data_IF_393591860499
#
_entry.id   IF_393591860499
#
_cell.length_a   1.000
_cell.length_b   1.000
_cell.length_c   1.000
_cell.angle_alpha   90.00
_cell.angle_beta   90.00
_cell.angle_gamma   90.00
#
_symmetry.space_group_name_H-M   'P 1'
#
loop_
_entity.id
_entity.type
_entity.pdbx_description
1 polymer ?
#
# COMPACT_ATOMS: atom_id res chain seq x y z
N UNK A 1 51.61 -44.78 -24.88
CA UNK A 1 50.88 -45.73 -26.52
C UNK A 1 50.23 -44.58 -27.01
N UNK A 2 50.18 -44.00 -28.10
CA UNK A 2 50.30 -43.49 -29.39
C UNK A 2 49.04 -43.93 -30.04
N UNK A 3 47.99 -43.20 -30.12
CA UNK A 3 47.14 -43.17 -31.48
C UNK A 3 46.40 -41.93 -32.09
N UNK A 4 47.01 -41.19 -32.71
CA UNK A 4 46.67 -39.91 -33.71
C UNK A 4 45.61 -40.78 -34.53
N UNK A 5 44.72 -39.88 -34.81
CA UNK A 5 43.80 -40.32 -35.80
C UNK A 5 43.33 -39.14 -36.52
N UNK A 6 43.75 -38.68 -37.73
CA UNK A 6 43.49 -37.67 -38.89
C UNK A 6 42.26 -37.93 -39.54
N UNK A 7 41.36 -36.72 -39.35
CA UNK A 7 40.17 -36.77 -40.28
C UNK A 7 40.33 -35.49 -41.23
N UNK A 8 40.15 -35.95 -42.73
CA UNK A 8 40.53 -35.32 -44.16
C UNK A 8 38.89 -34.08 -43.75
N UNK A 9 39.43 -33.11 -44.76
CA UNK A 9 38.64 -32.07 -44.99
C UNK A 9 38.49 -32.26 -46.52
N UNK A 10 37.22 -32.59 -46.84
CA UNK A 10 36.48 -32.67 -48.51
C UNK A 10 36.11 -31.03 -48.72
N UNK A 11 37.13 -30.27 -49.33
CA UNK A 11 35.96 -29.05 -49.67
C UNK A 11 35.39 -29.62 -50.90
N UNK A 12 33.93 -29.10 -51.26
CA UNK A 12 33.03 -29.08 -52.19
C UNK A 12 32.52 -27.45 -52.67
N UNK A 13 33.42 -26.84 -53.36
CA UNK A 13 33.38 -25.89 -54.20
C UNK A 13 31.81 -26.24 -55.03
N UNK A 14 30.88 -25.23 -54.43
CA UNK A 14 29.63 -25.02 -55.49
C UNK A 14 29.71 -23.49 -55.80
N UNK A 15 29.60 -23.20 -56.75
CA UNK A 15 29.20 -21.82 -57.70
C UNK A 15 27.51 -21.84 -57.82
N UNK A 16 26.94 -21.00 -57.94
CA UNK A 16 25.61 -20.79 -58.31
C UNK A 16 24.45 -19.74 -57.63
N UNK A 17 24.05 -18.49 -58.06
CA UNK A 17 23.28 -18.18 -58.39
C UNK A 17 23.00 -17.22 -57.49
N UNK A 18 23.34 -15.75 -58.17
CA UNK A 18 22.56 -14.35 -57.37
C UNK A 18 21.02 -14.13 -57.84
N UNK A 19 20.19 -14.75 -56.77
CA UNK A 19 18.76 -14.15 -56.75
C UNK A 19 18.66 -13.20 -56.17
N UNK A 20 19.05 -11.91 -56.80
CA UNK A 20 17.85 -10.79 -56.59
C UNK A 20 16.58 -10.64 -56.59
N UNK A 21 16.30 -10.67 -55.04
CA UNK A 21 14.90 -11.14 -54.42
C UNK A 21 14.41 -10.76 -53.22
N UNK A 22 13.62 -9.27 -53.47
CA UNK A 22 12.93 -8.61 -52.50
C UNK A 22 13.06 -7.80 -51.07
N UNK A 23 13.40 -6.27 -50.95
CA UNK A 23 13.32 -5.83 -50.10
C UNK A 23 11.75 -6.20 -49.16
N UNK A 24 11.88 -7.31 -48.28
CA UNK A 24 11.09 -7.41 -47.13
C UNK A 24 11.10 -6.55 -46.42
N UNK A 25 9.80 -5.38 -46.44
CA UNK A 25 9.71 -4.18 -45.63
C UNK A 25 9.83 -4.94 -44.34
N UNK A 26 10.30 -4.99 -43.51
CA UNK A 26 10.33 -5.29 -41.81
C UNK A 26 9.01 -4.97 -41.13
N UNK A 27 7.26 -6.08 -40.86
CA UNK A 27 6.50 -5.06 -40.72
C UNK A 27 6.68 -4.37 -39.50
N UNK A 28 6.78 -3.50 -39.16
CA UNK A 28 6.36 -2.41 -38.09
C UNK A 28 6.14 -3.70 -36.41
N UNK A 29 6.82 -3.63 -35.88
CA UNK A 29 6.42 -4.53 -34.61
C UNK A 29 5.05 -4.24 -34.01
N UNK A 30 4.47 -5.33 -33.80
CA UNK A 30 2.71 -5.43 -33.54
C UNK A 30 2.62 -4.81 -32.19
N UNK A 31 2.19 -3.35 -32.59
CA UNK A 31 2.21 -2.38 -31.06
C UNK A 31 1.23 -2.64 -30.28
N UNK A 32 0.85 -4.24 -30.87
CA UNK A 32 -0.91 -4.79 -29.52
C UNK A 32 -0.11 -5.55 -28.60
N UNK A 33 0.99 -5.59 -27.82
CA UNK A 33 1.31 -6.40 -27.12
C UNK A 33 0.69 -5.71 -25.98
N UNK A 34 0.04 -5.78 -24.65
CA UNK A 34 0.20 -4.87 -23.42
C UNK A 34 1.72 -4.44 -22.64
N UNK A 35 2.05 -3.19 -22.58
CA UNK A 35 3.36 -2.91 -21.93
C UNK A 35 3.24 -3.64 -20.34
N UNK A 36 4.32 -4.49 -19.88
CA UNK A 36 4.32 -4.98 -18.70
C UNK A 36 4.78 -3.63 -18.05
N UNK A 37 4.37 -3.89 -16.96
CA UNK A 37 4.60 -2.80 -15.34
C UNK A 37 4.85 -3.46 -14.02
N UNK A 38 6.09 -3.25 -13.65
CA UNK A 38 6.39 -4.14 -12.14
C UNK A 38 5.74 -3.23 -11.27
N UNK A 39 5.26 -3.22 -10.65
CA UNK A 39 4.88 -3.08 -9.12
C UNK A 39 5.07 -3.44 -7.91
N UNK A 40 5.62 -3.27 -7.33
CA UNK A 40 6.15 -3.66 -5.87
C UNK A 40 5.61 -2.82 -4.62
N UNK A 41 4.74 -4.00 -3.68
CA UNK A 41 4.08 -3.46 -2.60
C UNK A 41 4.08 -4.61 -1.40
N UNK A 42 3.42 -4.39 -0.20
CA UNK A 42 3.35 -5.24 0.62
C UNK A 42 2.78 -6.22 0.41
N UNK A 43 3.20 -7.25 1.16
CA UNK A 43 2.12 -8.57 1.08
C UNK A 43 0.62 -8.14 0.96
N UNK A 44 -0.71 -9.27 0.04
CA UNK A 44 -1.83 -8.40 0.11
C UNK A 44 -2.25 -8.42 1.28
N UNK A 45 -2.97 -6.94 1.36
CA UNK A 45 -4.33 -6.12 2.26
C UNK A 45 -4.54 -5.49 1.90
N UNK A 46 -5.84 -4.74 2.67
CA UNK A 46 -6.74 -3.61 2.08
C UNK A 46 -6.33 -2.75 2.15
N UNK A 47 -4.54 -2.51 2.69
CA UNK A 47 -4.07 -0.95 2.47
C UNK A 47 -3.80 -1.03 1.25
N UNK A 48 -3.52 -1.68 0.14
CA UNK A 48 -3.45 -2.21 -1.55
C UNK A 48 -4.52 -2.58 -2.01
N UNK A 49 -5.88 -2.51 -1.63
CA UNK A 49 -7.22 -2.56 -1.88
C UNK A 49 -7.57 -2.59 -3.45
N UNK A 50 -7.08 -1.56 -3.58
CA UNK A 50 -7.35 -0.80 -4.87
C UNK A 50 -6.18 -1.09 -5.92
N UNK A 51 -5.15 -1.35 -6.10
CA UNK A 51 -4.16 -1.71 -6.69
C UNK A 51 -4.80 -3.53 -6.99
N UNK A 52 -4.89 -3.58 -5.81
CA UNK A 52 -5.35 -5.43 -5.80
C UNK A 52 -6.45 -5.73 -6.96
N UNK A 53 -7.45 -4.51 -7.17
CA UNK A 53 -8.90 -4.72 -7.19
C UNK A 53 -8.65 -4.29 -9.41
N UNK A 54 -7.85 -3.63 -9.15
CA UNK A 54 -6.76 -3.09 -10.62
C UNK A 54 -6.61 -4.61 -11.08
N UNK A 55 -5.80 -5.15 -10.47
CA UNK A 55 -5.52 -6.72 -11.08
C UNK A 55 -6.74 -7.70 -11.36
N UNK A 56 -7.65 -7.51 -10.01
CA UNK A 56 -8.73 -8.81 -10.16
C UNK A 56 -9.59 -8.44 -11.20
N UNK A 57 -9.93 -6.99 -11.58
CA UNK A 57 -11.03 -6.57 -12.27
C UNK A 57 -10.45 -6.43 -13.79
N UNK A 58 -9.31 -6.24 -14.03
CA UNK A 58 -8.28 -5.98 -15.27
C UNK A 58 -8.57 -5.02 -15.60
N UNK A 59 -8.81 -3.86 -14.99
CA UNK A 59 -8.68 -2.43 -15.58
C UNK A 59 -7.22 -2.24 -16.05
N UNK A 60 -6.33 -2.58 -15.51
CA UNK A 60 -5.16 -2.41 -15.91
C UNK A 60 -4.78 -2.73 -17.47
N UNK A 61 -5.96 -4.10 -18.35
CA UNK A 61 -5.64 -4.44 -19.68
C UNK A 61 -6.32 -3.52 -20.39
N UNK A 62 -7.53 -2.99 -19.90
CA UNK A 62 -8.38 -2.35 -20.48
C UNK A 62 -7.94 -0.61 -20.86
N UNK A 63 -6.80 -0.52 -20.18
CA UNK A 63 -5.68 0.58 -20.32
C UNK A 63 -4.45 0.42 -21.26
N UNK A 64 -4.41 -0.78 -22.00
CA UNK A 64 -3.02 -1.09 -22.53
C UNK A 64 -2.11 -1.51 -21.92
N UNK A 65 -2.18 -2.14 -20.60
CA UNK A 65 -1.07 -2.48 -19.69
C UNK A 65 -1.14 -3.38 -19.04
N UNK A 66 -0.06 -4.20 -18.87
CA UNK A 66 0.30 -5.57 -17.45
C UNK A 66 0.62 -4.93 -16.48
N UNK A 67 0.12 -4.86 -15.00
CA UNK A 67 0.67 -4.80 -13.76
C UNK A 67 0.87 -6.01 -13.34
N UNK A 68 2.37 -6.44 -13.30
CA UNK A 68 3.07 -7.51 -12.83
C UNK A 68 2.68 -6.84 -11.11
N UNK A 69 2.02 -7.54 -10.42
CA UNK A 69 2.02 -7.01 -8.50
C UNK A 69 2.77 -7.87 -7.81
N UNK A 70 4.27 -7.67 -7.54
CA UNK A 70 4.85 -8.06 -6.37
C UNK A 70 4.80 -7.74 -4.85
N UNK A 71 3.97 -8.07 -4.71
CA UNK A 71 3.46 -7.94 -3.18
C UNK A 71 4.26 -9.22 -2.17
N UNK A 72 5.14 -8.54 -1.50
CA UNK A 72 5.62 -9.35 -0.31
C UNK A 72 6.26 -8.87 1.07
N UNK A 73 6.23 -9.55 2.18
CA UNK A 73 6.87 -8.53 3.21
C UNK A 73 5.72 -7.36 3.43
N UNK A 74 6.08 -6.54 4.83
CA UNK A 74 5.51 -6.13 5.35
C UNK A 74 6.29 -4.41 4.80
N UNK A 75 7.00 -4.20 4.66
CA UNK A 75 8.05 -3.06 4.55
C UNK A 75 7.84 -2.30 3.29
N UNK A 76 7.24 -1.21 3.15
CA UNK A 76 7.19 0.02 2.45
C UNK A 76 8.65 0.51 1.57
N UNK A 77 9.75 0.50 2.78
CA UNK A 77 11.20 0.42 2.13
C UNK A 77 11.64 -0.28 1.28
N UNK A 78 11.31 -1.70 1.34
CA UNK A 78 12.00 -2.55 0.58
C UNK A 78 11.16 -2.02 -1.18
N UNK A 79 9.94 -1.65 -1.00
CA UNK A 79 8.95 -1.23 -2.09
C UNK A 79 9.87 0.08 -3.00
N UNK A 80 10.10 1.17 -1.66
CA UNK A 80 10.87 2.33 -1.96
C UNK A 80 12.42 2.23 -2.67
N UNK A 81 13.00 0.90 -1.93
CA UNK A 81 14.57 0.80 -3.02
C UNK A 81 14.13 -0.03 -4.12
N UNK A 82 13.11 -0.74 -4.30
CA UNK A 82 13.09 -1.54 -5.67
C UNK A 82 12.82 -0.69 -6.52
N UNK A 83 12.15 0.35 -6.09
CA UNK A 83 11.48 2.02 -7.78
C UNK A 83 13.05 2.38 -7.59
N UNK A 84 14.07 2.80 -6.34
CA UNK A 84 14.99 3.82 -6.90
C UNK A 84 15.91 2.90 -7.41
N UNK A 85 16.61 1.58 -7.63
CA UNK A 85 16.73 0.94 -7.78
C UNK A 85 16.95 0.02 -9.18
N UNK A 86 15.41 0.86 -10.14
CA UNK A 86 14.81 0.44 -11.21
C UNK A 86 14.32 -1.35 -11.35
N UNK A 87 14.41 -2.21 -10.52
CA UNK A 87 13.81 -3.29 -10.55
C UNK A 87 12.36 -3.24 -10.28
N UNK A 88 11.40 -1.82 -9.88
CA UNK A 88 10.20 -2.15 -10.10
C UNK A 88 10.02 -0.90 -10.69
N UNK A 89 9.05 -0.46 -11.49
CA UNK A 89 8.49 0.66 -12.15
C UNK A 89 7.94 1.56 -11.36
N UNK A 90 6.87 1.08 -10.60
CA UNK A 90 6.00 1.49 -9.35
C UNK A 90 6.50 0.76 -8.10
N UNK A 91 5.89 1.36 -6.72
CA UNK A 91 5.81 1.19 -5.35
C UNK A 91 4.41 1.53 -5.28
N UNK A 92 3.86 0.88 -4.09
CA UNK A 92 2.61 1.02 -3.20
C UNK A 92 3.27 1.08 -1.94
N UNK A 93 3.09 2.14 -1.35
CA UNK A 93 4.17 2.24 0.06
C UNK A 93 3.14 3.18 0.52
N UNK A 94 3.46 2.82 1.92
CA UNK A 94 3.11 4.02 3.06
C UNK A 94 3.12 5.63 2.84
N UNK A 95 2.25 6.32 3.55
CA UNK A 95 2.48 7.89 2.66
C UNK A 95 4.01 8.50 3.82
N UNK A 96 3.80 8.23 5.08
CA UNK A 96 4.85 9.03 5.83
C UNK A 96 6.42 8.03 5.65
N UNK A 97 6.40 7.04 5.52
CA UNK A 97 8.00 6.47 4.26
C UNK A 97 7.95 6.84 2.95
N UNK A 98 7.05 7.10 2.37
CA UNK A 98 7.52 7.89 1.13
C UNK A 98 8.06 9.19 1.33
N UNK A 99 7.51 10.06 2.15
CA UNK A 99 7.60 11.38 2.38
C UNK A 99 8.83 11.68 2.97
N UNK A 100 9.50 10.35 4.28
CA UNK A 100 10.40 10.61 4.65
C UNK A 100 11.71 10.07 4.03
N UNK A 101 11.53 8.90 3.07
CA UNK A 101 12.39 9.04 1.71
C UNK A 101 12.87 10.28 0.85
N UNK A 102 11.63 10.91 0.24
CA UNK A 102 11.74 12.23 -0.20
C UNK A 102 12.16 13.19 0.47
N UNK A 103 12.51 13.54 1.50
CA UNK A 103 13.27 14.51 2.64
C UNK A 103 14.57 13.93 2.66
N UNK A 104 14.81 12.83 2.32
CA UNK A 104 16.17 12.14 2.65
C UNK A 104 16.73 12.22 1.05
N UNK A 105 16.07 12.85 0.43
CA UNK A 105 16.60 13.07 -1.15
C UNK A 105 16.37 11.74 -2.11
N UNK A 106 15.07 11.15 -1.41
CA UNK A 106 15.12 10.28 -2.50
C UNK A 106 13.95 10.79 -4.20
N UNK A 107 15.17 10.60 -5.03
CA UNK A 107 13.75 11.38 -6.15
C UNK A 107 12.14 10.39 -6.57
N UNK A 108 11.80 10.63 -5.96
CA UNK A 108 10.34 10.21 -5.82
C UNK A 108 9.25 11.12 -6.12
N UNK A 109 8.31 9.94 -7.41
CA UNK A 109 6.98 11.43 -7.44
C UNK A 109 6.20 10.56 -7.12
N UNK A 110 4.75 10.97 -6.10
CA UNK A 110 3.35 10.45 -5.74
C UNK A 110 2.63 10.88 -7.39
N UNK A 111 2.23 9.63 -7.53
CA UNK A 111 1.30 9.97 -8.68
C UNK A 111 0.16 9.29 -8.48
N UNK A 112 -0.19 8.91 -7.22
CA UNK A 112 -1.55 8.64 -6.44
C UNK A 112 -1.89 8.15 -4.91
N UNK A 113 -2.60 8.77 -4.65
CA UNK A 113 -3.35 8.28 -2.89
C UNK A 113 -4.50 7.17 -3.22
N UNK A 114 -4.18 6.09 -2.36
CA UNK A 114 -5.09 4.81 -2.72
C UNK A 114 -5.86 4.14 -1.94
N UNK A 115 -5.67 5.05 -0.68
CA UNK A 115 -6.34 4.75 0.60
C UNK A 115 -6.39 5.62 1.57
N UNK A 116 -7.19 6.14 2.40
CA UNK A 116 -7.26 6.64 3.40
C UNK A 116 -7.10 6.43 4.94
N UNK A 117 -7.36 6.83 6.31
CA UNK A 117 -7.08 6.01 7.26
C UNK A 117 -7.62 4.80 7.36
N UNK A 118 -7.01 3.81 6.86
CA UNK A 118 -7.61 1.98 7.04
C UNK A 118 -7.52 1.69 8.58
N UNK A 119 -6.73 2.46 9.55
CA UNK A 119 -6.37 1.74 11.00
C UNK A 119 -8.13 1.92 11.94
N UNK A 120 -7.84 0.77 12.36
CA UNK A 120 -8.78 0.59 13.54
C UNK A 120 -7.61 0.02 14.68
N UNK A 121 -8.32 -0.15 16.07
CA UNK A 121 -7.75 -0.14 17.05
C UNK A 121 -8.67 -1.80 18.13
N UNK A 122 -8.21 -2.50 18.43
CA UNK A 122 -8.96 -3.41 19.14
C UNK A 122 -8.28 -3.55 20.28
N UNK A 123 -9.86 -4.35 21.65
CA UNK A 123 -9.05 -3.72 22.61
C UNK A 123 -9.63 -4.83 23.22
N UNK A 124 -9.10 -5.53 24.22
CA UNK A 124 -9.54 -6.58 24.87
C UNK A 124 -10.53 -6.44 25.69
N UNK A 125 -11.54 -7.46 25.60
CA UNK A 125 -12.71 -7.56 26.23
C UNK A 125 -12.91 -7.04 27.70
N UNK A 126 -11.94 -7.78 28.70
CA UNK A 126 -11.91 -7.77 29.77
C UNK A 126 -11.35 -6.38 30.70
N UNK A 127 -10.54 -6.13 29.33
CA UNK A 127 -9.78 -4.78 29.52
C UNK A 127 -10.80 -3.34 29.32
N UNK A 128 -11.50 -3.32 27.95
CA UNK A 128 -11.88 -2.36 28.28
C UNK A 128 -13.43 -2.56 29.12
N UNK A 129 -13.83 -3.48 29.72
CA UNK A 129 -14.64 -3.66 30.71
C UNK A 129 -14.00 -3.23 31.83
N UNK A 130 -12.96 -2.93 32.13
CA UNK A 130 -12.57 -2.64 33.11
C UNK A 130 -12.15 -0.83 33.27
N UNK A 131 -12.27 -0.66 32.02
CA UNK A 131 -11.61 1.44 31.66
C UNK A 131 -13.24 1.64 32.15
N UNK A 132 -14.51 0.82 32.24
CA UNK A 132 -15.38 1.53 32.50
C UNK A 132 -15.95 2.67 31.33
N UNK A 133 -15.44 3.27 30.42
CA UNK A 133 -15.48 3.80 28.97
C UNK A 133 -16.21 2.81 27.63
N UNK A 134 -17.17 3.39 27.57
CA UNK A 134 -18.03 2.91 26.00
C UNK A 134 -17.40 2.79 24.84
N UNK A 135 -17.10 1.69 24.28
CA UNK A 135 -16.80 2.15 22.85
C UNK A 135 -17.28 3.11 22.31
N UNK A 136 -18.71 3.25 22.43
CA UNK A 136 -19.14 4.28 21.41
C UNK A 136 -18.77 5.40 22.30
N UNK A 137 -18.21 5.91 23.64
CA UNK A 137 -17.87 6.88 23.98
C UNK A 137 -17.20 8.32 23.21
N UNK A 138 -17.23 9.18 23.24
CA UNK A 138 -16.61 10.31 22.70
C UNK A 138 -15.16 9.96 22.80
N UNK A 139 -14.33 10.34 20.92
CA UNK A 139 -13.40 9.62 20.99
C UNK A 139 -11.87 10.19 22.25
N UNK A 140 -12.67 11.36 22.34
CA UNK A 140 -11.23 12.26 23.27
C UNK A 140 -11.36 10.92 24.69
N UNK A 141 -12.56 10.51 25.49
CA UNK A 141 -12.20 9.67 26.68
C UNK A 141 -12.23 8.34 25.67
N UNK A 142 -12.23 7.68 24.93
CA UNK A 142 -11.45 6.79 24.21
C UNK A 142 -10.24 6.62 24.15
N UNK A 143 -9.69 7.83 23.64
CA UNK A 143 -7.85 8.02 23.40
C UNK A 143 -7.61 7.90 25.01
N UNK A 144 -8.14 8.57 26.08
CA UNK A 144 -7.18 9.19 27.13
C UNK A 144 -7.25 7.97 28.00
N UNK A 145 -8.38 7.07 27.57
CA UNK A 145 -8.76 5.59 28.50
C UNK A 145 -7.44 4.67 27.94
N UNK A 146 -6.75 4.92 27.19
CA UNK A 146 -5.28 3.94 26.61
C UNK A 146 -4.20 4.42 27.72
N UNK A 147 -4.17 5.63 28.61
CA UNK A 147 -3.02 5.56 29.55
C UNK A 147 -2.79 4.78 30.55
N UNK A 148 -1.32 4.43 30.04
CA UNK A 148 -1.09 2.97 31.26
C UNK A 148 -0.84 2.01 30.52
N UNK A 149 -1.24 1.52 29.28
CA UNK A 149 -2.24 0.25 28.73
C UNK A 149 -0.82 -0.40 27.70
N UNK A 150 -1.15 -1.48 27.20
CA UNK A 150 0.24 -1.81 26.05
C UNK A 150 -0.40 -1.79 25.21
N UNK A 151 0.04 -1.29 23.64
CA UNK A 151 -0.90 -1.03 22.28
C UNK A 151 0.46 -1.34 21.58
N UNK A 152 0.10 -2.80 20.80
CA UNK A 152 0.83 -2.92 19.66
C UNK A 152 0.31 -2.58 18.51
N UNK A 153 1.14 -2.54 17.92
CA UNK A 153 1.05 -1.95 16.48
C UNK A 153 1.92 -2.62 15.27
N UNK A 154 1.95 -1.85 14.03
CA UNK A 154 3.17 -2.33 13.49
C UNK A 154 4.37 -1.56 13.44
N UNK A 155 5.32 -1.95 12.56
CA UNK A 155 6.71 -1.76 13.66
C UNK A 155 7.30 -0.48 13.33
N UNK A 156 7.99 0.19 14.31
CA UNK A 156 8.24 1.57 15.11
C UNK A 156 9.09 2.21 13.68
N UNK A 157 7.97 3.42 13.58
CA UNK A 157 8.08 3.76 11.98
C UNK A 157 7.56 3.64 10.77
N UNK A 158 6.43 2.56 11.15
CA UNK A 158 5.62 2.23 9.97
C UNK A 158 4.39 3.43 10.36
N UNK A 159 3.79 3.60 9.44
CA UNK A 159 2.45 4.02 8.98
C UNK A 159 1.71 4.13 10.23
N UNK A 160 1.32 2.99 10.41
CA UNK A 160 0.23 2.74 11.58
C UNK A 160 0.97 3.09 13.07
N UNK A 161 2.14 2.71 12.89
CA UNK A 161 2.88 3.52 14.62
C UNK A 161 2.40 4.98 14.09
N UNK A 162 3.19 5.44 13.79
CA UNK A 162 2.93 6.81 13.62
C UNK A 162 1.13 7.46 13.62
N UNK A 163 0.53 7.07 13.19
CA UNK A 163 -0.69 7.44 13.11
C UNK A 163 -1.11 7.19 14.92
N UNK A 164 -0.66 5.93 15.23
CA UNK A 164 -1.21 5.72 16.56
C UNK A 164 -0.98 6.85 17.34
N UNK A 165 0.40 7.30 17.33
CA UNK A 165 1.15 8.24 18.25
C UNK A 165 0.46 9.88 17.63
N UNK A 166 0.06 10.13 16.56
CA UNK A 166 -0.79 11.43 16.40
C UNK A 166 -1.85 11.14 17.09
N UNK A 167 -2.85 10.24 17.21
CA UNK A 167 -3.98 9.98 18.02
C UNK A 167 -4.17 10.35 19.51
N UNK A 168 -2.83 9.86 20.24
CA UNK A 168 -2.42 9.74 21.58
C UNK A 168 -2.07 11.60 21.46
N UNK A 169 -1.46 11.93 21.10
CA UNK A 169 -0.86 13.82 20.71
C UNK A 169 -1.83 14.75 20.73
N UNK A 170 -2.94 14.39 19.89
CA UNK A 170 -3.84 14.55 19.60
C UNK A 170 -5.02 15.11 20.81
N UNK A 171 -4.88 13.85 21.93
CA UNK A 171 -6.06 13.47 22.76
C UNK A 171 -5.30 14.02 23.92
N UNK A 172 -4.06 14.67 24.07
CA UNK A 172 -3.35 15.08 25.09
C UNK A 172 -2.37 13.91 26.15
N UNK A 173 -2.17 12.92 25.37
CA UNK A 173 -1.51 11.96 25.89
C UNK A 173 0.22 11.96 24.89
N UNK A 174 0.78 11.62 26.12
CA UNK A 174 2.28 11.48 25.57
C UNK A 174 2.62 10.27 25.04
N UNK A 175 2.92 10.02 23.54
CA UNK A 175 2.85 8.14 23.22
C UNK A 175 4.41 7.98 23.58
N UNK A 176 5.35 8.03 24.39
CA UNK A 176 6.90 7.82 24.73
C UNK A 176 6.58 7.49 25.99
N UNK A 177 5.80 7.92 26.91
CA UNK A 177 5.46 7.91 28.71
C UNK A 177 4.46 7.43 28.74
N UNK A 178 2.77 8.07 28.64
CA UNK A 178 1.79 7.48 28.80
C UNK A 178 1.08 6.09 28.33
N UNK A 179 1.61 5.46 27.08
CA UNK A 179 0.95 4.23 26.94
C UNK A 179 2.03 3.22 26.85
N UNK A 180 2.40 2.60 26.96
CA UNK A 180 3.59 1.40 26.48
C UNK A 180 3.37 0.93 24.75
N UNK A 181 3.56 1.21 24.06
CA UNK A 181 3.39 0.98 22.49
C UNK A 181 4.95 0.12 22.21
N UNK A 182 4.12 -0.72 21.61
CA UNK A 182 5.14 -2.12 21.07
C UNK A 182 5.11 -2.07 19.38
N UNK A 183 6.18 -2.22 18.64
CA UNK A 183 6.18 -1.74 17.50
C UNK A 183 5.98 -3.32 16.80
N UNK A 184 5.43 -4.22 16.24
CA UNK A 184 5.91 -5.73 15.83
C UNK A 184 6.00 -5.61 13.95
N UNK A 185 7.26 -6.08 13.33
CA UNK A 185 7.45 -6.19 12.15
C UNK A 185 6.25 -7.19 11.23
N UNK A 186 5.83 -8.32 12.45
CA UNK A 186 5.47 -9.36 11.34
C UNK A 186 4.02 -9.05 12.00
N UNK A 187 3.09 -8.89 10.96
CA UNK A 187 1.69 -8.43 11.43
C UNK A 187 0.80 -9.66 12.36
N UNK A 188 0.90 -10.87 11.76
CA UNK A 188 0.43 -11.92 12.17
C UNK A 188 0.43 -11.96 14.07
N UNK A 189 1.58 -11.78 14.66
CA UNK A 189 2.12 -11.42 15.85
C UNK A 189 1.56 -10.85 16.81
N UNK A 190 0.51 -9.68 16.03
CA UNK A 190 -0.63 -8.86 17.29
C UNK A 190 -1.44 -9.23 17.00
N UNK A 191 -2.31 -10.15 16.42
CA UNK A 191 -3.56 -11.59 16.79
C UNK A 191 -3.43 -12.29 17.71
N UNK A 192 -1.76 -12.97 17.20
CA UNK A 192 -1.07 -13.90 18.52
C UNK A 192 -0.97 -13.46 20.01
N UNK A 193 -0.54 -12.14 20.01
CA UNK A 193 -0.10 -11.65 21.20
C UNK A 193 -1.14 -10.60 21.72
N UNK A 194 -2.34 -10.28 21.08
CA UNK A 194 -3.51 -10.34 21.96
C UNK A 194 -4.32 -11.12 22.86
N UNK A 195 -4.37 -12.09 21.67
CA UNK A 195 -5.20 -13.63 22.34
C UNK A 195 -4.56 -13.94 23.71
N UNK A 196 -2.61 -14.18 23.30
CA UNK A 196 -2.05 -14.61 24.66
C UNK A 196 -1.96 -13.65 25.35
N UNK A 197 -2.70 -12.20 25.98
CA UNK A 197 -2.89 -11.28 26.40
C UNK A 197 -1.63 -10.27 26.67
N UNK A 198 -0.38 -10.82 25.84
CA UNK A 198 0.39 -9.44 26.06
C UNK A 198 0.56 -8.34 26.11
N UNK A 199 -0.87 -8.04 25.11
CA UNK A 199 -1.07 -6.25 24.77
C UNK A 199 -2.22 -6.04 25.39
N UNK A 200 -2.62 -5.12 25.45
CA UNK A 200 -4.01 -5.08 26.04
C UNK A 200 -4.88 -4.21 24.95
N UNK A 201 -4.53 -3.82 23.67
CA UNK A 201 -5.18 -3.28 22.42
C UNK A 201 -3.93 -3.63 21.74
N UNK A 202 -4.58 -3.88 20.33
CA UNK A 202 -3.85 -3.38 18.83
C UNK A 202 -4.39 -2.93 18.01
N UNK A 203 -3.66 -2.11 17.30
CA UNK A 203 -3.72 -0.88 16.06
C UNK A 203 -3.18 -1.47 15.02
N UNK A 204 -4.15 -2.00 14.18
CA UNK A 204 -3.84 -2.04 12.70
C UNK A 204 -5.05 -2.21 11.86
N UNK A 205 -4.59 -2.26 10.06
CA UNK A 205 -5.51 -2.39 8.93
C UNK A 205 -6.14 -3.74 9.14
N UNK A 206 -7.56 -4.02 8.08
CA UNK A 206 -8.04 -4.78 8.11
C UNK A 206 -7.81 -5.84 6.89
N UNK A 207 -7.44 -7.10 7.19
CA UNK A 207 -8.61 -8.10 7.93
C UNK A 207 -7.90 -8.56 9.28
N UNK A 208 -6.62 -7.76 9.93
CA UNK A 208 -6.05 -8.84 10.49
C UNK A 208 -7.11 -8.15 12.05
N UNK A 209 -7.77 -7.08 11.79
CA UNK A 209 -8.17 -6.95 13.27
C UNK A 209 -9.16 -7.52 13.30
N UNK A 210 -10.36 -7.49 11.93
CA UNK A 210 -11.34 -8.48 12.16
C UNK A 210 -11.29 -9.84 12.77
N UNK A 211 -9.85 -10.89 12.16
CA UNK A 211 -9.42 -11.38 12.61
C UNK A 211 -9.24 -11.88 14.07
N UNK A 212 -8.82 -10.92 14.74
CA UNK A 212 -8.76 -11.04 16.08
C UNK A 212 -9.95 -10.28 16.89
N UNK A 213 -11.24 -10.14 16.42
CA UNK A 213 -12.60 -9.73 17.13
C UNK A 213 -12.79 -11.65 16.64
N UNK A 214 -13.22 -11.71 14.97
CA UNK A 214 -13.59 -13.24 15.22
C UNK A 214 -13.62 -14.56 16.22
N UNK A 215 -11.86 -14.41 16.40
CA UNK A 215 -11.75 -15.11 17.72
C UNK A 215 -11.95 -14.81 18.81
N UNK A 216 -12.82 -13.95 19.08
CA UNK A 216 -12.95 -13.65 20.74
C UNK A 216 -11.87 -12.57 21.39
N UNK A 217 -10.78 -11.82 20.72
CA UNK A 217 -9.96 -11.80 21.61
C UNK A 217 -9.96 -9.77 22.11
N UNK A 218 -11.20 -9.18 21.42
CA UNK A 218 -11.49 -8.65 22.15
C UNK A 218 -12.81 -7.66 20.63
N UNK A 219 -13.16 -6.12 20.54
CA UNK A 219 -14.10 -5.70 20.29
C UNK A 219 -13.43 -3.88 19.62
N UNK A 220 -14.04 -3.28 18.79
CA UNK A 220 -13.47 -2.50 17.71
C UNK A 220 -13.62 -1.11 19.11
N UNK A 221 -12.17 -0.48 19.64
CA UNK A 221 -12.40 0.98 20.32
C UNK A 221 -12.20 2.14 19.49
N UNK A 222 -11.53 1.95 18.66
CA UNK A 222 -11.30 3.16 17.92
C UNK A 222 -11.09 2.62 16.27
N UNK A 223 -11.99 3.50 15.37
CA UNK A 223 -12.11 2.84 13.66
C UNK A 223 -11.89 4.28 12.88
N UNK A 224 -10.67 4.60 12.41
CA UNK A 224 -10.38 5.34 10.90
C UNK A 224 -11.51 5.15 9.93
N UNK A 225 -11.81 3.96 9.28
CA UNK A 225 -12.99 3.96 8.39
C UNK A 225 -13.83 4.42 8.93
N UNK A 226 -14.62 3.93 10.15
CA UNK A 226 -15.91 5.37 10.68
C UNK A 226 -15.67 6.16 11.08
N UNK A 227 -14.60 6.80 10.55
CA UNK A 227 -14.75 8.19 11.18
C UNK A 227 -14.28 8.43 12.67
N UNK A 228 -13.93 7.69 13.22
CA UNK A 228 -14.10 7.75 14.56
C UNK A 228 -13.30 9.03 15.47
N UNK A 229 -12.25 9.48 14.42
CA UNK A 229 -10.81 10.33 14.39
C UNK A 229 -11.55 11.66 12.97
N UNK A 230 -11.60 12.57 13.65
CA UNK A 230 -11.99 13.64 12.97
C UNK A 230 -10.62 14.11 11.84
N UNK A 231 -11.19 14.21 10.57
CA UNK A 231 -10.58 14.13 9.78
C UNK A 231 -9.53 13.28 9.62
N UNK A 232 -10.32 11.80 9.94
CA UNK A 232 -9.85 10.74 9.21
C UNK A 232 -9.70 10.18 7.75
N UNK A 233 -10.58 11.15 7.06
CA UNK A 233 -11.10 10.89 5.74
C UNK A 233 -9.64 11.58 4.73
N UNK A 234 -9.02 12.47 5.42
CA UNK A 234 -8.03 13.43 4.37
C UNK A 234 -6.60 12.49 5.39
N UNK A 235 -6.52 11.65 6.00
CA UNK A 235 -5.63 10.91 6.15
C UNK A 235 -4.87 10.31 5.22
N UNK A 236 -4.49 10.29 3.90
CA UNK A 236 -3.79 9.55 2.76
C UNK A 236 -2.92 8.35 3.58
N UNK A 237 -3.14 7.10 3.75
CA UNK A 237 -2.32 6.52 3.99
C UNK A 237 -1.44 5.28 3.29
N UNK A 238 -1.59 5.32 2.35
CA UNK A 238 -1.02 4.41 1.27
C UNK A 238 -1.03 5.30 -0.25
N UNK A 239 0.51 5.63 -0.73
CA UNK A 239 0.94 6.08 -2.22
C UNK A 239 0.96 5.11 -3.20
N UNK A 240 0.78 5.46 -4.62
CA UNK A 240 1.76 4.85 -5.71
C UNK A 240 3.04 5.86 -5.75
N UNK A 241 4.00 5.65 -5.82
CA UNK A 241 5.35 6.29 -6.22
C UNK A 241 5.93 5.97 -7.12
N UNK A 242 6.51 6.71 -8.04
CA UNK A 242 7.45 6.34 -9.48
C UNK A 242 8.50 6.94 -8.83
N UNK A 243 9.85 7.09 -9.81
CA UNK A 243 11.27 7.81 -9.97
C UNK A 243 10.66 8.91 -10.46
N UNK A 244 11.13 10.26 -10.65
CA UNK A 244 10.64 11.27 -11.43
C UNK A 244 11.19 11.15 -12.84
N UNK A 245 12.15 10.29 -13.47
CA UNK A 245 12.50 10.45 -14.89
C UNK A 245 11.71 9.10 -15.42
N UNK A 246 10.74 8.21 -14.46
CA UNK A 246 9.94 7.52 -15.13
C UNK A 246 8.78 8.40 -15.54
N UNK A 247 8.65 9.37 -15.16
CA UNK A 247 7.42 10.65 -15.97
C UNK A 247 7.88 10.87 -16.67
N UNK A 248 9.36 11.37 -17.03
CA UNK A 248 9.79 11.91 -18.04
C UNK A 248 9.64 10.75 -18.89
N UNK A 249 10.24 9.63 -18.66
CA UNK A 249 10.26 8.51 -20.27
C UNK A 249 9.13 8.18 -20.55
N UNK A 250 8.59 7.94 -19.66
CA UNK A 250 7.06 6.89 -19.96
C UNK A 250 5.92 7.52 -19.26
N UNK A 251 5.89 8.77 -19.37
CA UNK A 251 4.68 9.24 -19.32
C UNK A 251 2.97 8.36 -19.93
N UNK A 252 2.58 8.00 -20.55
CA UNK A 252 1.94 7.46 -21.47
C UNK A 252 1.39 6.48 -20.66
N UNK A 253 3.23 5.30 -19.99
CA UNK A 253 2.99 4.12 -18.60
C UNK A 253 1.57 4.88 -17.91
N UNK A 254 2.54 5.87 -17.35
CA UNK A 254 2.03 6.76 -15.66
C UNK A 254 0.72 6.87 -16.20
N UNK A 255 -0.06 7.08 -17.21
CA UNK A 255 -1.32 7.49 -17.04
C UNK A 255 -2.47 6.58 -17.20
N UNK A 256 -1.66 5.69 -18.42
CA UNK A 256 -2.53 4.36 -18.32
C UNK A 256 -3.02 3.59 -17.12
N UNK A 257 -1.68 3.65 -15.97
CA UNK A 257 -1.67 2.92 -14.86
C UNK A 257 -2.48 4.13 -13.44
N UNK A 258 -2.67 4.97 -13.48
CA UNK A 258 -3.30 6.10 -13.02
C UNK A 258 -4.73 5.93 -13.42
N UNK A 259 -5.18 5.56 -15.12
CA UNK A 259 -6.29 5.40 -15.30
C UNK A 259 -7.12 3.63 -15.14
N UNK A 260 -6.11 3.30 -15.17
CA UNK A 260 -6.44 1.60 -14.52
C UNK A 260 -6.53 2.00 -12.72
N UNK A 261 -5.85 2.20 -12.22
CA UNK A 261 -6.54 2.58 -10.64
C UNK A 261 -7.61 3.49 -10.30
N UNK A 262 -7.83 4.35 -11.45
CA UNK A 262 -9.26 5.27 -11.60
C UNK A 262 -10.32 4.39 -11.73
N UNK A 263 -10.45 3.72 -12.32
CA UNK A 263 -11.46 2.45 -12.60
C UNK A 263 -11.63 1.24 -11.83
N UNK A 264 -10.31 1.19 -10.99
CA UNK A 264 -10.57 0.11 -9.99
C UNK A 264 -11.31 0.64 -8.82
N UNK A 265 -10.97 2.31 -8.69
CA UNK A 265 -11.56 2.74 -7.05
C UNK A 265 -12.80 2.98 -7.21
N UNK A 266 -13.36 3.57 -8.61
CA UNK A 266 -14.74 3.17 -9.12
C UNK A 266 -15.30 1.88 -9.11
N UNK A 267 -14.96 0.94 -9.06
CA UNK A 267 -15.51 -0.72 -9.48
C UNK A 267 -15.32 -0.93 -7.48
N UNK A 268 -14.73 -0.32 -6.83
CA UNK A 268 -14.65 -0.79 -5.20
C UNK A 268 -16.18 0.16 -4.98
N UNK A 269 -16.35 1.33 -5.28
CA UNK A 269 -17.03 2.35 -5.05
C UNK A 269 -18.68 1.55 -5.61
N UNK A 270 -18.95 1.54 -6.43
CA UNK A 270 -19.87 1.32 -7.20
C UNK A 270 -20.59 -0.18 -7.51
N UNK A 271 -19.33 -1.27 -7.56
CA UNK A 271 -19.40 -2.50 -7.65
C UNK A 271 -19.10 -3.18 -6.46
N UNK A 272 -19.05 -3.01 -5.21
CA UNK A 272 -18.81 -3.22 -4.05
C UNK A 272 -18.29 -4.56 -3.61
N UNK A 273 -20.01 -5.44 -3.52
CA UNK A 273 -20.04 -6.80 -3.34
C UNK A 273 -19.16 -7.64 -4.24
N UNK A 274 -19.57 -7.25 -5.91
CA UNK A 274 -19.32 -8.39 -6.88
C UNK A 274 -17.14 -8.21 -6.89
N UNK A 275 -16.56 -6.91 -6.45
CA UNK A 275 -15.16 -6.65 -6.19
C UNK A 275 -14.73 -7.13 -5.27
N UNK A 276 -15.41 -6.90 -3.91
CA UNK A 276 -15.28 -7.88 -2.70
C UNK A 276 -14.82 -9.16 -2.57
N UNK A 277 -16.04 -10.22 -3.53
CA UNK A 277 -15.83 -11.31 -4.03
C UNK A 277 -14.71 -11.79 -4.84
N UNK A 278 -14.32 -11.11 -5.51
CA UNK A 278 -13.10 -11.19 -6.70
C UNK A 278 -11.62 -11.09 -5.99
N UNK A 279 -11.44 -10.48 -4.92
CA UNK A 279 -10.82 -9.79 -3.96
C UNK A 279 -10.58 -11.23 -3.15
N UNK A 280 -11.73 -11.53 -2.58
CA UNK A 280 -11.42 -12.55 -1.39
C UNK A 280 -11.31 -14.09 -2.21
N UNK A 281 -11.64 -14.17 -3.23
CA UNK A 281 -11.60 -15.63 -4.01
C UNK A 281 -9.58 -15.34 -4.62
N UNK A 282 -9.27 -14.31 -4.79
CA UNK A 282 -7.88 -14.55 -5.81
C UNK A 282 -6.88 -13.90 -4.50
N UNK A 283 -7.42 -12.97 -3.30
CA UNK A 283 -6.49 -12.47 -2.56
C UNK A 283 -6.31 -13.01 -0.67
N UNK A 284 -7.73 -13.96 -0.33
CA UNK A 284 -8.33 -13.61 1.09
C UNK A 284 -8.77 -15.13 1.24
N UNK A 285 -8.92 -15.49 0.23
CA UNK A 285 -9.87 -17.20 0.16
C UNK A 285 -9.43 -17.90 1.60
N UNK A 286 -8.54 -17.59 2.20
CA UNK A 286 -8.27 -18.40 3.71
C UNK A 286 -8.56 -17.87 5.01
N UNK A 287 -9.17 -16.38 4.84
CA UNK A 287 -10.32 -16.04 5.67
C UNK A 287 -11.80 -16.45 5.24
N UNK A 288 -12.18 -16.51 6.52
CA UNK A 288 -13.97 -17.54 6.73
C UNK A 288 -14.70 -16.22 5.96
N UNK A 289 -15.51 -16.39 5.48
CA UNK A 289 -16.58 -15.59 4.35
C UNK A 289 -17.17 -14.35 5.35
N UNK A 290 -17.44 -14.73 6.32
CA UNK A 290 -18.25 -13.68 7.63
C UNK A 290 -16.80 -12.83 8.24
N UNK A 291 -15.97 -13.61 8.18
CA UNK A 291 -14.39 -12.28 8.59
C UNK A 291 -13.92 -11.41 7.67
N UNK A 292 -14.00 -11.80 6.24
CA UNK A 292 -13.70 -11.63 5.30
C UNK A 292 -14.99 -9.72 4.87
N UNK A 293 -16.29 -10.63 4.84
CA UNK A 293 -17.38 -9.58 4.62
C UNK A 293 -17.34 -8.49 5.71
N UNK A 294 -16.92 -8.71 6.90
CA UNK A 294 -16.50 -7.37 7.94
C UNK A 294 -15.68 -6.43 7.50
N UNK A 295 -14.10 -7.03 7.32
CA UNK A 295 -13.09 -6.64 6.83
C UNK A 295 -13.73 -5.66 5.62
N UNK A 296 -13.92 -5.91 4.56
CA UNK A 296 -14.08 -5.70 3.58
C UNK A 296 -15.16 -4.37 3.59
N UNK A 297 -16.10 -4.48 4.24
CA UNK A 297 -17.26 -3.37 4.60
C UNK A 297 -16.77 -2.33 5.47
N UNK A 298 -15.77 -2.64 6.40
CA UNK A 298 -15.65 -1.83 6.81
C UNK A 298 -14.08 -0.97 6.49
N UNK A 299 -13.40 -1.36 5.04
CA UNK A 299 -12.46 -0.69 5.11
C UNK A 299 -13.06 -0.14 3.66
N UNK A 300 -13.72 -0.39 2.82
CA UNK A 300 -14.65 0.24 1.61
C UNK A 300 -14.37 1.96 1.99
N UNK A 301 -15.39 2.18 3.23
CA UNK A 301 -15.55 3.34 3.45
C UNK A 301 -13.95 4.19 3.86
N UNK A 302 -13.01 3.67 3.51
CA UNK A 302 -11.94 4.32 3.78
C UNK A 302 -11.12 4.77 2.33
N UNK A 303 -11.76 3.78 1.07
CA UNK A 303 -11.22 4.24 -0.21
C UNK A 303 -11.41 5.73 -0.63
N UNK A 304 -10.40 6.60 -0.99
CA UNK A 304 -10.89 7.53 -1.32
C UNK A 304 -11.93 8.08 -2.81
N UNK A 305 -12.36 8.76 -2.39
CA UNK A 305 -13.44 9.57 -3.70
C UNK A 305 -12.34 9.90 -5.18
N UNK A 306 -10.87 9.96 -4.69
CA UNK A 306 -10.49 10.17 -6.50
C UNK A 306 -8.59 9.86 -5.52
N UNK A 307 -7.92 10.00 -6.58
CA UNK A 307 -6.76 9.64 -6.30
C UNK A 307 -5.51 10.32 -5.61
N UNK A 308 -6.17 11.43 -6.01
CA UNK A 308 -5.44 12.91 -5.01
C UNK A 308 -4.72 12.70 -3.76
N UNK A 309 -3.45 13.10 -3.66
CA UNK A 309 -2.85 13.49 -2.96
C UNK A 309 -2.91 14.84 -2.49
N UNK A 310 -3.53 15.36 -1.96
CA UNK A 310 -3.54 16.87 -1.54
C UNK A 310 -2.81 17.08 -0.40
N UNK A 311 -2.53 19.05 -0.52
CA UNK A 311 -1.42 19.76 0.30
C UNK A 311 -2.09 19.23 1.36
N UNK A 312 -3.41 19.02 1.87
CA UNK A 312 -3.91 18.71 3.23
C UNK A 312 -3.53 17.65 3.74
N UNK A 313 -3.29 16.34 3.27
CA UNK A 313 -2.49 15.10 3.48
C UNK A 313 -1.12 15.50 3.47
N UNK A 314 -0.88 16.33 2.69
CA UNK A 314 0.76 16.28 3.15
C UNK A 314 0.95 17.23 4.16
N UNK A 315 0.44 18.09 4.76
CA UNK A 315 0.62 18.93 6.12
C UNK A 315 0.76 18.43 6.99
N UNK A 316 -0.62 17.15 7.11
CA UNK A 316 -1.14 16.31 8.43
C UNK A 316 -0.03 15.46 8.16
N UNK A 317 1.07 14.95 7.26
CA UNK A 317 2.36 14.24 7.18
C UNK A 317 3.24 14.64 7.79
N UNK A 318 3.61 15.65 7.39
CA UNK A 318 4.92 16.52 7.99
C UNK A 318 4.96 16.64 8.77
N UNK A 319 3.68 17.65 9.84
CA UNK A 319 3.27 18.02 11.05
C UNK A 319 3.38 16.99 11.79
N UNK A 320 2.83 15.93 11.66
CA UNK A 320 3.25 14.21 12.26
C UNK A 320 4.18 13.28 12.37
N UNK A 321 5.10 13.92 11.41
CA UNK A 321 6.87 13.06 11.29
C UNK A 321 7.58 13.14 12.65
N UNK A 322 8.02 12.50 13.23
CA UNK A 322 8.78 13.24 14.77
C UNK A 322 9.79 13.35 14.74
N UNK A 323 10.22 14.37 13.34
CA UNK A 323 11.22 15.32 13.02
C UNK A 323 10.63 16.50 12.65
N UNK A 324 9.32 15.88 13.08
CA UNK A 324 8.38 17.31 13.12
C UNK A 324 8.37 18.45 11.06
N UNK A 325 7.21 19.79 10.63
CA UNK A 325 7.22 19.97 10.04
C UNK A 325 8.50 20.81 9.20
N UNK A 326 9.60 21.56 10.43
CA UNK A 326 10.50 22.25 9.57
C UNK A 326 11.95 21.14 9.21
N UNK A 327 11.54 19.45 9.52
CA UNK A 327 12.68 19.10 8.40
C UNK A 327 12.20 18.88 6.85
N UNK A 328 10.94 19.20 6.87
CA UNK A 328 10.28 18.77 5.48
C UNK A 328 10.77 20.28 4.65
N UNK A 329 11.40 21.52 4.93
CA UNK A 329 11.68 22.94 4.34
C UNK A 329 12.16 23.04 2.75
N UNK A 330 12.88 22.04 2.54
CA UNK A 330 13.32 21.57 1.71
C UNK A 330 12.93 21.22 0.24
N UNK A 331 11.51 20.71 0.74
CA UNK A 331 10.60 19.39 0.29
C UNK A 331 9.50 19.99 -0.21
N UNK A 332 9.43 20.48 -1.37
CA UNK A 332 8.50 21.25 -2.42
C UNK A 332 7.39 20.37 -3.36
N UNK A 333 6.19 20.46 -2.20
CA UNK A 333 4.83 19.78 -2.31
C UNK A 333 4.37 19.69 -3.99
N UNK A 334 4.66 20.83 -4.46
CA UNK A 334 4.31 20.85 -6.22
C UNK A 334 5.03 19.63 -6.58
N UNK A 335 6.87 19.47 -6.49
CA UNK A 335 7.69 18.98 -7.14
C UNK A 335 7.31 17.81 -7.16
N UNK A 336 7.28 17.24 -5.53
CA UNK A 336 6.58 15.52 -5.11
C UNK A 336 5.94 15.00 -5.84
N UNK A 337 4.61 15.91 -6.18
CA UNK A 337 3.48 15.24 -6.51
C UNK A 337 3.27 15.30 -7.78
N UNK A 338 3.01 14.19 -9.00
CA UNK A 338 2.39 14.12 -9.77
C UNK A 338 1.15 15.34 -10.33
N UNK A 339 1.51 16.71 -11.34
CA UNK A 339 0.28 17.42 -11.55
C UNK A 339 -1.40 16.88 -11.34
N UNK A 340 -1.42 15.90 -11.85
CA UNK A 340 -2.86 15.33 -12.11
C UNK A 340 -3.27 14.55 -11.03
N UNK A 341 -2.26 14.53 -9.42
CA UNK A 341 -2.41 14.21 -8.05
C UNK A 341 -3.22 14.94 -7.47
N UNK A 342 -2.92 16.53 -7.88
CA UNK A 342 -3.31 17.44 -7.23
C UNK A 342 -4.35 17.95 -7.19
N UNK A 343 -5.16 17.39 -8.41
CA UNK A 343 -6.60 18.17 -8.61
C UNK A 343 -7.57 17.65 -9.14
N UNK A 344 -7.75 16.14 -8.43
CA UNK A 344 -9.28 15.84 -8.75
C UNK A 344 -9.60 15.58 -7.80
#
# INVERSE_FOLDING_TARGET
>A
MKLTRRVTIWILTAVGAVALGACGAKSPPDSSAPTTLTMRAAAPSLTIGVPLTMIANRTDKAHGITVDLQAFGTSSTISIDAVLAGQAMFGSVGTLTALQAIRQGADLRIIAAVVNNVQMMVIRNDVGQRLGVSPTAPIAERVRALKGLTVATGAVGSTHYQILRSYLRQYGLNPDTDVRLIGIAEPSALVSGIEQRRFDAIAYASPLVEHAIARGAGQVWISGPRGDIPGSDNIKTGLIVVRAETIEKNRDQVEALRAALTDALRAVQSERVATGQKLHGMYFANLEGGVWETAWDATTTAYPANLAFTRQAYDYWITNDPKGAESYRNVDYAQITYDRAQSQ
#
